data_IF_017456162148
#
_entry.id   IF_017456162148
#
_cell.length_a   1.000
_cell.length_b   1.000
_cell.length_c   1.000
_cell.angle_alpha   90.00
_cell.angle_beta   90.00
_cell.angle_gamma   90.00
#
_symmetry.space_group_name_H-M   'P 1'
#
loop_
_entity.id
_entity.type
_entity.pdbx_description
1 polymer ?
#
# COMPACT_ATOMS: atom_id res chain seq x y z
N UNK A 1 -51.91 -27.56 7.29
CA UNK A 1 -51.42 -27.10 8.57
C UNK A 1 -49.98 -27.72 8.03
N UNK A 2 -48.72 -26.80 8.00
CA UNK A 2 -47.89 -26.03 8.71
C UNK A 2 -46.59 -25.32 8.29
N UNK A 3 -46.61 -24.15 9.27
CA UNK A 3 -45.98 -22.84 8.41
C UNK A 3 -44.68 -22.96 9.83
N UNK A 4 -43.60 -22.59 8.46
CA UNK A 4 -42.56 -22.43 9.44
C UNK A 4 -40.99 -22.06 8.90
N UNK A 5 -41.05 -20.96 8.57
CA UNK A 5 -39.95 -20.32 8.56
C UNK A 5 -38.46 -20.50 8.39
N UNK A 6 -37.70 -19.93 7.38
CA UNK A 6 -36.19 -19.46 6.92
C UNK A 6 -35.97 -18.35 6.42
N UNK A 7 -35.46 -17.68 7.27
CA UNK A 7 -34.85 -16.21 7.30
C UNK A 7 -33.96 -15.69 5.85
N UNK A 8 -34.44 -14.44 5.22
CA UNK A 8 -33.07 -13.60 4.45
C UNK A 8 -32.38 -13.83 5.69
N UNK A 9 -31.01 -13.77 4.94
CA UNK A 9 -29.92 -13.54 5.08
C UNK A 9 -28.37 -13.98 4.19
N UNK A 10 -28.36 -13.44 3.46
CA UNK A 10 -26.78 -13.32 2.75
C UNK A 10 -26.44 -12.63 1.90
N UNK A 11 -26.76 -11.60 2.36
CA UNK A 11 -25.78 -10.11 1.80
C UNK A 11 -24.62 -9.98 2.49
N UNK A 12 -23.13 -10.02 1.70
CA UNK A 12 -22.26 -10.10 2.18
C UNK A 12 -21.03 -11.02 2.43
N UNK A 13 -20.95 -11.33 1.17
CA UNK A 13 -19.43 -11.84 1.17
C UNK A 13 -19.07 -11.65 -0.79
N UNK A 14 -17.94 -10.80 -0.56
CA UNK A 14 -17.48 -10.38 -2.27
C UNK A 14 -16.69 -9.60 -1.88
N UNK A 15 -16.33 -8.35 -1.44
CA UNK A 15 -15.87 -7.42 -1.57
C UNK A 15 -14.48 -7.30 -0.60
N UNK A 16 -14.11 -8.47 -0.34
CA UNK A 16 -13.07 -8.47 0.42
C UNK A 16 -11.45 -9.70 -0.12
N UNK A 17 -11.80 -9.99 -1.66
CA UNK A 17 -11.03 -10.91 -2.68
C UNK A 17 -10.62 -10.37 -3.09
N UNK A 18 -10.35 -9.06 -3.84
CA UNK A 18 -9.91 -7.87 -5.19
C UNK A 18 -8.61 -7.43 -4.29
N UNK A 19 -8.75 -6.93 -3.32
CA UNK A 19 -7.78 -6.46 -2.13
C UNK A 19 -6.60 -6.80 -2.24
N UNK A 20 -6.60 -8.37 -2.14
CA UNK A 20 -5.60 -9.03 -2.12
C UNK A 20 -4.65 -9.12 -2.79
N UNK A 21 -5.60 -9.25 -4.10
CA UNK A 21 -4.62 -9.89 -5.50
C UNK A 21 -3.75 -8.57 -6.36
N UNK A 22 -4.48 -7.18 -5.54
CA UNK A 22 -3.41 -5.90 -6.31
C UNK A 22 -2.09 -6.09 -5.75
N UNK A 23 -1.75 -6.85 -4.45
CA UNK A 23 -0.35 -6.81 -3.93
C UNK A 23 0.31 -8.34 -3.65
N UNK A 24 -0.54 -9.02 -4.83
CA UNK A 24 0.61 -10.21 -5.20
C UNK A 24 0.69 -10.04 -6.63
N UNK A 25 1.95 -9.22 -6.85
CA UNK A 25 2.68 -9.11 -7.86
C UNK A 25 4.03 -10.43 -7.51
N UNK A 26 3.72 -11.05 -8.54
CA UNK A 26 5.69 -12.00 -8.29
C UNK A 26 6.57 -10.81 -8.96
N UNK A 27 7.35 -10.34 -7.30
CA UNK A 27 8.41 -9.22 -7.47
C UNK A 27 9.65 -9.86 -8.18
N UNK A 28 9.79 -11.02 -9.70
CA UNK A 28 10.70 -10.74 -10.33
C UNK A 28 11.42 -10.02 -10.91
N UNK A 29 11.24 -9.12 -11.03
CA UNK A 29 11.82 -7.67 -11.81
C UNK A 29 12.29 -6.87 -10.58
N UNK A 30 13.62 -6.78 -10.54
CA UNK A 30 14.29 -6.52 -9.33
C UNK A 30 14.47 -4.97 -8.98
N UNK A 31 13.71 -4.29 -10.10
CA UNK A 31 13.76 -3.08 -10.75
C UNK A 31 12.39 -2.45 -9.99
N UNK A 32 11.51 -3.63 -9.64
CA UNK A 32 10.01 -3.33 -9.36
C UNK A 32 10.03 -3.56 -7.97
N UNK A 33 10.64 -4.23 -7.40
CA UNK A 33 11.42 -4.73 -5.94
C UNK A 33 11.65 -3.37 -5.14
N UNK A 34 13.16 -3.07 -6.04
CA UNK A 34 13.71 -1.35 -5.85
C UNK A 34 12.62 -0.31 -5.17
N UNK A 35 11.43 -0.14 -6.34
CA UNK A 35 10.42 0.39 -6.12
C UNK A 35 9.56 0.64 -4.99
N UNK A 36 9.24 -0.75 -4.53
CA UNK A 36 7.82 -1.30 -3.83
C UNK A 36 8.73 -0.99 -2.20
N UNK A 37 10.36 -1.22 -2.11
CA UNK A 37 10.86 -1.19 -0.99
C UNK A 37 11.18 0.43 -0.62
N UNK A 38 11.23 1.07 -1.44
CA UNK A 38 11.04 2.54 -1.43
C UNK A 38 9.85 3.36 -1.25
N UNK A 39 9.18 2.93 -2.04
CA UNK A 39 7.61 3.58 -1.42
C UNK A 39 7.35 2.97 0.27
N UNK A 40 7.42 1.24 0.68
CA UNK A 40 7.26 1.15 2.07
C UNK A 40 8.37 2.03 2.99
N UNK A 41 9.36 2.11 2.26
CA UNK A 41 10.45 3.20 3.19
C UNK A 41 9.71 4.47 2.93
N UNK A 42 9.51 5.25 2.62
CA UNK A 42 8.45 6.39 2.78
C UNK A 42 7.46 6.50 3.46
N UNK A 43 6.32 5.14 3.48
CA UNK A 43 5.44 4.82 3.84
C UNK A 43 5.61 5.08 5.77
N UNK A 44 6.77 4.02 6.10
CA UNK A 44 7.24 4.09 7.08
C UNK A 44 7.50 5.58 7.86
N UNK A 45 8.25 6.05 7.10
CA UNK A 45 8.77 7.07 7.47
C UNK A 45 7.76 8.28 8.34
N UNK A 46 6.75 8.81 6.93
CA UNK A 46 5.63 9.19 7.28
C UNK A 46 5.21 9.01 8.23
N UNK A 47 4.94 7.28 8.44
CA UNK A 47 3.62 6.90 9.50
C UNK A 47 4.75 7.02 11.07
N UNK A 48 5.57 7.55 11.05
CA UNK A 48 6.32 7.32 12.11
C UNK A 48 6.81 8.74 12.31
N UNK A 49 6.56 9.96 11.77
CA UNK A 49 6.76 11.19 11.81
C UNK A 49 5.61 12.03 12.68
N UNK A 50 5.52 12.46 13.77
CA UNK A 50 4.95 13.10 13.90
C UNK A 50 4.11 14.62 13.00
N UNK A 51 5.12 15.12 11.93
CA UNK A 51 5.08 16.06 11.23
C UNK A 51 4.94 15.54 9.81
N UNK A 52 4.66 16.53 8.94
CA UNK A 52 5.36 16.00 7.69
C UNK A 52 6.52 15.57 7.32
N UNK A 53 7.13 15.00 6.86
CA UNK A 53 8.70 14.77 6.10
C UNK A 53 8.99 16.05 5.55
N UNK A 54 10.09 16.65 5.80
CA UNK A 54 10.82 17.58 4.78
C UNK A 54 11.47 17.19 3.62
N UNK A 55 11.21 17.80 2.83
CA UNK A 55 11.87 17.56 1.45
C UNK A 55 13.45 17.31 1.34
N UNK A 56 14.36 17.83 2.50
CA UNK A 56 15.28 17.21 2.59
C UNK A 56 15.60 15.97 3.02
N UNK A 57 14.60 15.14 3.88
CA UNK A 57 14.62 13.68 4.03
C UNK A 57 13.69 12.89 3.11
N UNK A 58 12.80 13.39 2.27
CA UNK A 58 12.33 12.44 1.68
C UNK A 58 13.00 12.68 0.24
N UNK A 59 14.29 13.65 0.28
CA UNK A 59 15.66 12.97 -1.06
C UNK A 59 16.72 12.28 -0.40
N UNK A 60 16.84 12.42 0.59
CA UNK A 60 17.91 11.38 1.60
C UNK A 60 17.15 10.15 1.10
N UNK A 61 16.08 9.53 1.67
CA UNK A 61 14.72 7.98 1.69
C UNK A 61 15.40 8.10 -0.23
N UNK A 62 14.78 8.86 -0.69
CA UNK A 62 15.00 8.39 -2.34
C UNK A 62 16.67 8.27 -3.21
N UNK A 63 17.16 8.74 -2.14
CA UNK A 63 18.86 9.10 -2.60
C UNK A 63 18.93 10.05 -3.90
N UNK A 64 18.13 10.61 -3.41
CA UNK A 64 18.32 11.83 -4.57
C UNK A 64 19.41 13.02 -4.15
N UNK A 65 20.73 12.92 -4.67
CA UNK A 65 21.38 13.92 -4.39
C UNK A 65 21.47 15.98 -5.24
N UNK A 66 20.85 16.71 -4.78
CA UNK A 66 20.60 17.52 -5.55
C UNK A 66 21.52 17.90 -6.91
N UNK A 67 20.99 18.28 -7.57
CA UNK A 67 22.00 18.30 -9.07
C UNK A 67 21.73 20.11 -8.76
N UNK A 68 23.64 20.20 -8.80
CA UNK A 68 24.50 21.37 -8.95
C UNK A 68 23.34 22.31 -10.43
N UNK A 69 22.85 22.82 -10.38
CA UNK A 69 22.49 23.75 -11.31
C UNK A 69 23.77 24.36 -12.27
N UNK A 70 24.13 24.01 -13.30
CA UNK A 70 25.54 24.73 -13.47
C UNK A 70 24.56 25.52 -14.97
#
# INVERSE_FOLDING_TARGET
>A
MAQGMVRDRSRHAGRRKLVHDQFDVTLEDGDLLGEVELTTTLIIAASESDEHLSQDEIDRLLGITPRRED
#
